data_IF_832070527948
#
_entry.id   IF_832070527948
#
_cell.length_a   1.000
_cell.length_b   1.000
_cell.length_c   1.000
_cell.angle_alpha   90.00
_cell.angle_beta   90.00
_cell.angle_gamma   90.00
#
_symmetry.space_group_name_H-M   'P 1'
#
loop_
_entity.id
_entity.type
_entity.pdbx_description
1 polymer ?
#
# COMPACT_ATOMS: atom_id res chain seq x y z
N UNK A 1 -20.75 20.18 -5.63
CA UNK A 1 -19.89 20.21 -4.30
C UNK A 1 -18.93 18.87 -4.49
N UNK A 2 -18.23 19.02 -5.90
CA UNK A 2 -17.58 17.43 -6.43
C UNK A 2 -16.05 18.10 -6.76
N UNK A 3 -15.49 19.50 -6.34
CA UNK A 3 -14.27 19.29 -7.14
C UNK A 3 -13.21 19.10 -5.61
N UNK A 4 -13.58 19.51 -4.53
CA UNK A 4 -13.13 19.48 -3.23
C UNK A 4 -12.77 18.14 -2.45
N UNK A 5 -13.79 17.43 -2.89
CA UNK A 5 -14.21 15.61 -3.16
C UNK A 5 -12.90 14.96 -3.91
N UNK A 6 -12.84 15.38 -5.22
CA UNK A 6 -12.47 14.66 -6.04
C UNK A 6 -10.42 15.23 -5.85
N UNK A 7 -10.41 16.24 -5.18
CA UNK A 7 -9.08 16.64 -4.78
C UNK A 7 -8.50 15.81 -3.07
N UNK A 8 -9.19 15.82 -2.69
CA UNK A 8 -8.76 14.50 -1.47
C UNK A 8 -9.13 13.49 -1.71
N UNK A 9 -10.04 12.72 -2.43
CA UNK A 9 -9.65 11.37 -3.01
C UNK A 9 -8.35 11.27 -3.92
N UNK A 10 -7.96 12.51 -4.58
CA UNK A 10 -6.67 11.80 -5.45
C UNK A 10 -5.26 12.02 -4.46
N UNK A 11 -5.59 13.25 -3.26
CA UNK A 11 -4.65 13.36 -2.19
C UNK A 11 -4.51 11.74 -1.31
N UNK A 12 -5.80 11.25 -0.61
CA UNK A 12 -5.32 10.35 0.02
C UNK A 12 -4.87 8.89 -1.10
N UNK A 13 -5.17 8.81 -2.50
CA UNK A 13 -4.62 8.24 -3.22
C UNK A 13 -2.76 8.15 -3.34
N UNK A 14 -2.60 9.77 -3.37
CA UNK A 14 -1.67 10.20 -3.79
C UNK A 14 -0.92 9.14 -1.86
N UNK A 15 -0.61 9.59 -0.81
CA UNK A 15 -0.12 9.53 0.59
C UNK A 15 -0.69 7.82 0.91
N UNK A 16 -1.48 7.16 0.00
CA UNK A 16 -1.53 5.50 0.18
C UNK A 16 -0.17 4.91 -1.56
N UNK A 17 -0.36 5.63 -1.78
CA UNK A 17 0.90 5.44 -3.05
C UNK A 17 2.46 5.35 -2.05
N UNK A 18 2.27 6.67 -1.83
CA UNK A 18 3.91 6.66 -0.73
C UNK A 18 4.03 5.96 0.43
N UNK A 19 2.77 5.62 0.90
CA UNK A 19 3.29 4.49 1.84
C UNK A 19 3.03 3.26 1.18
N UNK A 20 2.71 2.86 0.07
CA UNK A 20 2.99 1.60 -0.60
C UNK A 20 4.70 1.47 -0.89
N UNK A 21 4.93 2.53 -1.36
CA UNK A 21 6.23 2.66 -1.99
C UNK A 21 7.29 2.53 -0.63
N UNK A 22 7.42 3.29 0.55
CA UNK A 22 7.67 3.13 1.97
C UNK A 22 8.01 2.18 2.30
N UNK A 23 6.59 1.11 2.10
CA UNK A 23 6.82 0.35 2.88
C UNK A 23 7.73 -1.43 2.28
N UNK A 24 7.30 -1.44 0.85
CA UNK A 24 7.88 -1.80 -0.53
C UNK A 24 10.22 -1.81 -0.09
N UNK A 25 10.18 -0.51 0.19
CA UNK A 25 11.74 -0.12 0.64
C UNK A 25 12.00 -0.82 2.16
N UNK A 26 11.15 -0.43 3.03
CA UNK A 26 11.30 -1.58 4.36
C UNK A 26 11.57 -2.79 4.12
N UNK A 27 10.33 -3.38 3.28
CA UNK A 27 11.06 -4.90 3.01
C UNK A 27 12.16 -5.39 2.68
N UNK A 28 12.47 -4.32 1.42
CA UNK A 28 13.76 -4.97 0.65
C UNK A 28 14.93 -4.41 1.43
N UNK A 29 14.96 -3.56 2.42
CA UNK A 29 15.82 -3.46 3.90
C UNK A 29 15.85 -4.61 4.51
N UNK A 30 14.84 -4.86 4.70
CA UNK A 30 14.89 -6.40 6.21
C UNK A 30 15.32 -7.43 5.55
N UNK A 31 14.79 -7.17 4.29
CA UNK A 31 15.57 -8.56 3.46
C UNK A 31 16.45 -9.18 3.49
N UNK A 32 17.65 -7.81 2.86
CA UNK A 32 18.80 -7.36 2.64
C UNK A 32 19.88 -7.39 4.09
N UNK A 33 19.78 -6.74 5.67
CA UNK A 33 19.92 -6.46 6.87
C UNK A 33 19.40 -7.85 7.54
N UNK A 34 18.31 -8.58 7.15
CA UNK A 34 18.01 -10.26 8.10
C UNK A 34 18.80 -11.07 7.78
N UNK A 35 19.33 -11.57 8.96
CA UNK A 35 20.51 -13.02 8.66
C UNK A 35 19.62 -14.23 9.30
N UNK A 36 17.58 -14.05 9.41
CA UNK A 36 16.99 -14.87 9.35
C UNK A 36 17.19 -15.83 8.31
N UNK A 37 17.20 -17.36 8.54
CA UNK A 37 16.64 -18.51 7.43
C UNK A 37 15.41 -18.21 6.70
N UNK A 38 14.03 -17.56 7.93
CA UNK A 38 12.79 -17.25 7.26
C UNK A 38 12.54 -15.75 6.62
N UNK A 39 13.59 -15.29 6.19
CA UNK A 39 13.63 -13.48 5.77
C UNK A 39 12.89 -13.41 4.39
N UNK A 40 13.18 -14.26 3.63
CA UNK A 40 12.16 -14.60 2.38
C UNK A 40 10.79 -14.56 2.46
N UNK A 41 10.40 -15.81 3.18
CA UNK A 41 9.26 -16.10 4.00
C UNK A 41 8.41 -15.05 4.49
N UNK A 42 8.83 -14.35 5.42
CA UNK A 42 8.03 -13.21 6.12
C UNK A 42 7.88 -12.42 5.19
N UNK A 43 9.21 -11.69 4.04
CA UNK A 43 9.47 -10.72 3.58
C UNK A 43 8.21 -11.03 1.89
N UNK A 44 7.81 -12.21 2.27
CA UNK A 44 6.57 -12.70 1.27
C UNK A 44 4.85 -12.83 1.81
N UNK A 45 5.26 -12.70 3.20
CA UNK A 45 3.96 -12.42 3.57
C UNK A 45 3.36 -10.81 3.85
N UNK A 46 4.83 -10.45 4.34
CA UNK A 46 4.41 -9.12 4.17
C UNK A 46 3.69 -8.04 2.70
N UNK A 47 4.62 -8.92 1.73
CA UNK A 47 4.29 -8.25 0.29
C UNK A 47 2.51 -8.79 0.41
N UNK A 48 2.33 -10.29 0.20
CA UNK A 48 1.36 -10.48 0.45
C UNK A 48 0.25 -9.64 0.90
N UNK A 49 0.29 -9.18 2.00
CA UNK A 49 -0.80 -8.16 3.27
C UNK A 49 -0.73 -6.76 2.46
N UNK A 50 0.45 -6.34 1.79
CA UNK A 50 0.64 -5.38 1.23
C UNK A 50 -1.16 -5.37 0.10
N UNK A 51 -0.38 -6.71 -1.21
CA UNK A 51 -1.28 -6.43 -1.83
C UNK A 51 -2.34 -6.49 -1.38
N UNK A 52 -3.21 -7.14 -0.70
CA UNK A 52 -4.63 -7.28 -0.16
C UNK A 52 -5.13 -5.94 0.48
N UNK A 53 -3.91 -4.80 1.43
CA UNK A 53 -4.12 -3.21 1.31
C UNK A 53 -4.62 -2.76 0.61
N UNK A 54 -4.20 -2.54 -0.80
CA UNK A 54 -3.84 -2.27 -2.23
C UNK A 54 -5.09 -2.49 -2.63
N UNK A 55 -5.35 -3.90 -3.10
CA UNK A 55 -6.45 -4.46 -3.51
C UNK A 55 -7.73 -3.44 -2.64
N UNK A 56 -7.93 -3.58 -1.35
CA UNK A 56 -8.91 -2.79 -0.44
C UNK A 56 -8.83 -2.10 -0.54
N UNK A 57 -7.73 -0.97 -0.66
CA UNK A 57 -7.69 0.99 -0.86
C UNK A 57 -8.35 0.77 -2.49
N UNK A 58 -8.09 0.19 -3.27
CA UNK A 58 -8.69 0.35 -4.98
C UNK A 58 -10.13 0.27 -4.94
N UNK A 59 -10.60 -0.85 -3.74
CA UNK A 59 -11.52 -1.12 -3.98
C UNK A 59 -12.87 0.21 -3.15
N UNK A 60 -12.07 0.53 -2.07
CA UNK A 60 -13.04 1.81 -1.40
C UNK A 60 -13.05 2.62 -2.18
N UNK A 61 -11.75 2.98 -3.17
CA UNK A 61 -11.97 4.37 -3.92
C UNK A 61 -12.64 3.78 -4.95
N UNK A 62 -12.97 3.42 -5.90
CA UNK A 62 -13.89 3.08 -6.45
C UNK A 62 -15.47 2.55 -6.33
N UNK A 63 -15.36 2.60 -5.04
CA UNK A 63 -16.76 2.48 -4.42
C UNK A 63 -17.06 4.08 -4.04
N UNK A 64 -16.05 5.38 -3.53
CA UNK A 64 -16.48 6.35 -3.53
C UNK A 64 -16.45 7.27 -4.33
N UNK A 65 -15.90 7.00 -5.77
CA UNK A 65 -16.18 7.71 -7.04
C UNK A 65 -17.30 7.64 -7.66
N UNK A 66 -18.11 6.41 -7.49
CA UNK A 66 -19.40 6.34 -8.02
C UNK A 66 -20.76 6.71 -7.26
N UNK A 67 -20.21 7.14 -6.03
CA UNK A 67 -21.42 8.15 -5.47
C UNK A 67 -21.32 9.33 -5.04
#
# INVERSE_FOLDING_TARGET
MNILKKIISRGIAGISDCIILATLGLLFWFIFMSESEYRYLKAGISCLGFIIAYLVYRIANRVHDDI
#
